data_IF_516131082974
#
_entry.id   IF_516131082974
#
_cell.length_a   1.000
_cell.length_b   1.000
_cell.length_c   1.000
_cell.angle_alpha   90.00
_cell.angle_beta   90.00
_cell.angle_gamma   90.00
#
_symmetry.space_group_name_H-M   'P 1'
#
loop_
_entity.id
_entity.type
_entity.pdbx_description
1 polymer ?
#
# COMPACT_ATOMS: atom_id res chain seq x y z
N UNK A 1 18.33 6.22 9.87
CA UNK A 1 18.37 6.18 8.61
C UNK A 1 17.15 6.23 8.04
N UNK A 2 16.93 7.69 7.13
CA UNK A 2 15.66 7.41 6.61
C UNK A 2 15.38 5.87 5.73
N UNK A 3 14.43 5.90 6.17
CA UNK A 3 13.56 4.41 5.09
C UNK A 3 12.49 5.02 3.93
N UNK A 4 13.12 5.46 2.91
CA UNK A 4 12.31 5.45 1.96
C UNK A 4 11.63 4.68 1.06
N UNK A 5 10.48 5.00 1.35
CA UNK A 5 9.15 4.01 0.69
C UNK A 5 9.47 4.23 -0.93
N UNK A 6 8.81 3.24 -1.29
CA UNK A 6 9.24 2.29 -2.71
C UNK A 6 7.64 2.33 -3.31
N UNK A 7 7.27 3.70 -3.81
CA UNK A 7 5.62 3.41 -4.71
C UNK A 7 5.67 2.41 -5.72
N UNK A 8 4.87 1.63 -6.01
CA UNK A 8 4.40 0.68 -6.90
C UNK A 8 5.17 -0.25 -6.55
N UNK A 9 5.34 -0.70 -5.53
CA UNK A 9 6.69 -1.83 -4.87
C UNK A 9 6.14 -2.25 -3.38
N UNK A 10 7.01 -3.07 -3.18
CA UNK A 10 6.68 -4.16 -1.51
C UNK A 10 7.51 -3.13 -0.90
N UNK A 11 7.16 -3.12 0.28
CA UNK A 11 7.69 -2.32 1.47
C UNK A 11 7.51 -2.91 2.78
N UNK A 12 8.40 -3.13 3.50
CA UNK A 12 8.37 -4.27 4.93
C UNK A 12 8.07 -3.04 6.38
N UNK A 13 7.11 -2.83 6.47
CA UNK A 13 6.80 -1.48 7.62
C UNK A 13 5.99 -2.19 8.81
N UNK A 14 6.55 -1.57 9.93
CA UNK A 14 6.02 -1.79 10.97
C UNK A 14 4.26 -1.84 11.77
N UNK A 15 3.66 -2.14 11.74
CA UNK A 15 2.30 -1.50 12.44
C UNK A 15 2.67 -0.93 13.87
N UNK A 16 2.80 0.19 13.87
CA UNK A 16 2.77 1.61 14.74
C UNK A 16 1.28 2.17 16.17
N UNK A 17 0.18 1.37 15.08
CA UNK A 17 -1.46 2.12 15.21
C UNK A 17 -2.39 1.50 14.77
N UNK A 18 -3.68 0.93 15.81
CA UNK A 18 -5.13 0.45 14.86
C UNK A 18 -6.04 1.53 15.58
N UNK A 19 -6.58 1.25 14.65
CA UNK A 19 -8.19 1.75 14.54
C UNK A 19 -9.14 1.09 13.82
N UNK A 20 -10.23 1.47 14.08
CA UNK A 20 -11.69 1.10 14.05
C UNK A 20 -11.65 0.49 12.23
N UNK A 21 -10.92 1.20 11.25
CA UNK A 21 -10.61 1.06 10.08
C UNK A 21 -9.69 0.57 9.19
N UNK A 22 -8.61 0.04 10.38
CA UNK A 22 -7.64 -0.83 9.85
C UNK A 22 -6.09 -0.25 10.57
N UNK A 23 -4.77 -0.40 10.23
CA UNK A 23 -3.69 -0.50 10.82
C UNK A 23 -2.97 0.81 9.88
N UNK A 24 -2.28 1.78 10.87
CA UNK A 24 -1.17 2.60 10.48
C UNK A 24 0.26 1.61 10.37
N UNK A 25 0.75 1.77 9.58
CA UNK A 25 2.16 1.63 9.48
C UNK A 25 3.51 2.79 9.50
N UNK A 26 4.54 2.70 10.18
CA UNK A 26 5.59 3.33 10.10
C UNK A 26 6.29 3.58 8.51
N UNK A 27 5.98 4.32 7.92
CA UNK A 27 6.92 5.31 6.66
C UNK A 27 7.62 5.84 6.36
N UNK A 28 8.01 6.00 7.97
CA UNK A 28 9.19 7.06 8.14
C UNK A 28 9.39 8.26 8.08
N UNK A 29 10.12 9.15 6.83
CA UNK A 29 9.40 10.25 6.32
C UNK A 29 8.29 10.99 6.08
N UNK A 30 7.59 9.76 5.22
CA UNK A 30 6.07 9.95 4.61
C UNK A 30 5.54 10.00 5.78
N UNK A 31 5.15 9.85 6.90
CA UNK A 31 4.90 9.71 7.96
C UNK A 31 4.16 8.19 8.19
N UNK A 32 2.78 8.20 9.04
CA UNK A 32 1.88 7.35 8.91
C UNK A 32 1.38 6.42 7.64
N UNK A 33 1.29 5.57 6.78
CA UNK A 33 0.74 4.96 5.96
C UNK A 33 -0.52 3.83 6.40
N UNK A 34 -1.58 4.17 5.55
CA UNK A 34 -2.66 3.54 6.29
C UNK A 34 -3.20 1.64 5.47
N UNK A 35 -3.08 1.26 6.32
CA UNK A 35 -3.63 -0.44 5.62
C UNK A 35 -5.18 -0.46 6.20
N UNK A 36 -6.16 -0.25 4.83
CA UNK A 36 -7.47 -0.56 5.41
C UNK A 36 -7.59 -2.18 6.00
N UNK A 37 -8.81 -2.17 6.77
CA UNK A 37 -9.03 -2.92 7.30
C UNK A 37 -9.73 -4.26 6.53
N UNK A 38 -9.89 -4.30 5.40
CA UNK A 38 -10.21 -5.24 3.92
C UNK A 38 -9.10 -6.19 4.29
N UNK A 39 -7.53 -5.58 4.21
CA UNK A 39 -6.76 -6.42 4.12
C UNK A 39 -5.63 -6.06 5.23
N UNK A 40 -5.87 -6.45 6.95
CA UNK A 40 -5.42 -6.95 7.76
C UNK A 40 -5.56 -8.05 7.48
N UNK A 41 -4.87 -8.76 8.16
CA UNK A 41 -4.13 -10.21 8.14
C UNK A 41 -4.70 -10.31 10.14
N UNK A 42 -5.45 -11.48 10.11
CA UNK A 42 -6.12 -11.69 11.00
C UNK A 42 -5.09 -11.69 12.51
N UNK A 43 -3.64 -12.07 12.20
CA UNK A 43 -2.86 -12.42 13.41
C UNK A 43 -1.99 -10.99 13.38
N UNK A 44 -2.74 -9.98 12.70
CA UNK A 44 -1.75 -8.64 12.53
C UNK A 44 -1.49 -7.76 14.15
N UNK A 45 -0.57 -7.42 14.99
CA UNK A 45 -0.65 -6.95 16.33
C UNK A 45 0.12 -5.92 15.93
N UNK A 46 0.30 -5.00 16.71
CA UNK A 46 0.81 -3.63 16.88
C UNK A 46 2.02 -4.06 17.14
N UNK A 47 3.82 -3.62 16.62
CA UNK A 47 4.77 -3.89 16.87
C UNK A 47 5.38 -5.65 15.69
N UNK A 48 4.09 -5.95 15.30
CA UNK A 48 4.61 -6.94 13.68
C UNK A 48 5.35 -5.87 12.82
N UNK A 49 5.37 -6.56 11.91
CA UNK A 49 6.11 -6.07 10.46
C UNK A 49 5.27 -6.74 9.77
N UNK A 50 4.79 -6.42 8.41
CA UNK A 50 3.67 -6.53 6.95
C UNK A 50 5.00 -6.18 5.79
N UNK A 51 4.93 -6.83 4.69
CA UNK A 51 5.23 -6.76 4.01
C UNK A 51 3.95 -6.47 2.97
N UNK A 52 3.99 -5.05 2.08
CA UNK A 52 2.46 -4.61 2.01
C UNK A 52 3.27 -4.04 0.72
N UNK A 53 2.23 -3.91 -0.02
CA UNK A 53 2.14 -3.04 -1.46
C UNK A 53 1.64 -1.56 -1.19
N UNK A 54 2.94 -0.45 -1.48
CA UNK A 54 2.17 1.09 -1.26
C UNK A 54 2.09 1.23 -2.63
N UNK A 55 0.52 2.30 -2.50
CA UNK A 55 0.23 2.79 -4.13
C UNK A 55 -0.58 4.17 -3.30
N UNK A 56 -0.70 4.89 -4.67
CA UNK A 56 -1.64 5.95 -4.28
C UNK A 56 -3.32 5.93 -4.17
N UNK A 57 -3.83 6.30 -3.65
CA UNK A 57 -5.71 6.54 -3.72
C UNK A 57 -5.74 7.57 -4.70
N UNK A 58 -7.11 7.67 -4.70
CA UNK A 58 -7.72 8.64 -5.87
C UNK A 58 -7.52 10.34 -5.20
N UNK A 59 -7.04 10.11 -3.92
CA UNK A 59 -6.31 11.47 -3.57
C UNK A 59 -5.14 11.97 -3.24
N UNK A 60 -4.82 10.89 -3.80
CA UNK A 60 -2.96 11.02 -4.36
C UNK A 60 -2.43 10.51 -3.04
N UNK A 61 -2.70 10.23 -1.88
CA UNK A 61 -2.63 9.60 -0.65
C UNK A 61 -1.57 8.05 -0.73
N UNK A 62 -0.50 8.03 -0.12
CA UNK A 62 0.39 6.80 0.22
C UNK A 62 -1.04 5.57 0.85
N UNK A 63 -1.08 4.67 0.23
CA UNK A 63 -2.04 3.66 0.95
C UNK A 63 -1.17 2.32 0.64
N UNK A 64 -1.71 1.85 1.98
CA UNK A 64 -0.51 -0.32 1.99
C UNK A 64 -2.06 -0.71 1.64
N UNK A 65 -1.32 -2.20 1.17
CA UNK A 65 -2.68 -3.28 0.36
C UNK A 65 -1.67 -4.53 1.18
N UNK A 66 -2.47 -5.39 1.26
CA UNK A 66 -1.79 -7.12 1.39
C UNK A 66 -1.90 -7.92 -0.13
N UNK A 67 -3.15 -7.19 -0.69
CA UNK A 67 -3.19 -8.01 -2.11
C UNK A 67 -1.65 -7.87 -2.98
N UNK A 68 -1.71 -8.90 -3.42
CA UNK A 68 -0.55 -8.85 -4.41
C UNK A 68 -1.14 -8.00 -6.15
N UNK A 69 -0.60 -7.15 -6.38
CA UNK A 69 -1.04 -6.50 -7.71
C UNK A 69 -0.72 -7.61 -9.13
N UNK A 70 -1.15 -6.96 -10.26
CA UNK A 70 -0.85 -7.70 -11.28
C UNK A 70 0.23 -7.34 -12.18
N UNK A 71 0.54 -6.36 -11.61
CA UNK A 71 2.28 -5.61 -12.42
C UNK A 71 2.15 -4.83 -11.07
N UNK A 72 4.04 -4.24 -11.43
CA UNK A 72 4.94 -3.26 -10.10
C UNK A 72 5.48 -2.89 -11.66
N UNK A 73 6.25 -2.22 -10.40
CA UNK A 73 7.29 -0.18 -11.61
C UNK A 73 8.42 -1.59 -11.72
N UNK A 74 8.22 -1.37 -13.55
CA UNK A 74 9.30 -2.26 -13.92
C UNK A 74 9.32 -3.46 -14.99
N UNK A 75 7.55 -3.48 -14.51
CA UNK A 75 7.32 -5.21 -15.14
C UNK A 75 6.36 -4.86 -16.40
N UNK A 76 6.09 -5.54 -17.23
CA UNK A 76 5.20 -5.74 -18.32
C UNK A 76 4.23 -6.58 -18.37
N UNK A 77 2.38 -5.99 -18.54
CA UNK A 77 1.23 -6.54 -18.04
C UNK A 77 0.14 -6.60 -19.30
N UNK A 78 -0.42 -7.74 -19.44
CA UNK A 78 -1.58 -7.37 -20.07
C UNK A 78 -2.88 -7.22 -19.18
N UNK A 79 -3.23 -6.34 -19.46
CA UNK A 79 -4.62 -6.02 -18.89
C UNK A 79 -5.78 -5.51 -18.98
N UNK A 80 -7.28 -6.25 -18.48
CA UNK A 80 -8.22 -5.39 -19.24
C UNK A 80 -8.74 -3.99 -19.10
N UNK A 81 -8.83 -2.77 -19.93
CA UNK A 81 -9.53 -1.98 -20.09
C UNK A 81 -10.76 -2.08 -19.45
N UNK A 82 -11.01 -0.99 -18.46
CA UNK A 82 -12.02 -1.18 -17.61
C UNK A 82 -13.27 0.63 -17.98
N UNK A 83 -12.52 1.40 -18.66
CA UNK A 83 -13.11 2.68 -19.00
C UNK A 83 -12.16 3.28 -20.09
N UNK A 84 -12.72 4.15 -21.21
CA UNK A 84 -11.94 5.29 -22.19
C UNK A 84 -12.56 6.71 -21.79
N UNK A 85 -11.58 7.25 -21.66
CA UNK A 85 -11.84 8.92 -22.00
C UNK A 85 -10.62 9.81 -22.70
N UNK A 86 -11.18 10.85 -22.56
CA UNK A 86 -9.94 11.58 -23.20
C UNK A 86 -8.63 12.12 -23.06
N UNK A 87 -7.68 11.05 -21.90
CA UNK A 87 -6.92 10.64 -21.36
C UNK A 87 -6.28 9.73 -21.57
N UNK A 88 -7.45 8.95 -21.77
CA UNK A 88 -6.79 7.50 -22.14
C UNK A 88 -8.12 6.18 -21.94
N UNK A 89 -7.15 5.16 -21.29
CA UNK A 89 -7.60 3.60 -21.16
C UNK A 89 -7.50 3.15 -20.39
#
# INVERSE_FOLDING_TARGET
MSKKIKLGDYNRLRIVKKVDFGLYLDGGDEGEILLPSRYVPEDAGIGDELDVFIYLDQEERLIATTETPLAKVGDFAYLEVKWVNEYGA
#
